data_IF_605460187555
#
_entry.id   IF_605460187555
#
_cell.length_a   1.000
_cell.length_b   1.000
_cell.length_c   1.000
_cell.angle_alpha   90.00
_cell.angle_beta   90.00
_cell.angle_gamma   90.00
#
_symmetry.space_group_name_H-M   'P 1'
#
loop_
_entity.id
_entity.type
_entity.pdbx_description
1 polymer ?
#
# COMPACT_ATOMS: atom_id res chain seq x y z
N UNK A 1 -6.22 -2.86 -5.39
CA UNK A 1 -7.79 -1.41 -4.66
C UNK A 1 -8.28 -0.78 -6.45
N UNK A 2 -9.88 -1.22 -6.15
CA UNK A 2 -10.70 -0.42 -7.15
C UNK A 2 -10.48 1.33 -6.87
N UNK A 3 -9.56 1.51 -8.15
CA UNK A 3 -9.42 3.34 -8.49
C UNK A 3 -10.16 3.63 -9.51
N UNK A 4 -10.59 5.06 -9.67
CA UNK A 4 -10.95 5.15 -11.11
C UNK A 4 -10.36 5.47 -11.69
N UNK A 5 -10.36 5.36 -12.84
CA UNK A 5 -9.85 5.61 -14.11
C UNK A 5 -9.59 7.19 -14.47
N UNK A 6 -8.57 7.69 -14.35
CA UNK A 6 -8.13 9.37 -14.24
C UNK A 6 -8.18 9.75 -15.75
N UNK A 7 -9.08 10.90 -16.83
CA UNK A 7 -9.00 11.31 -17.89
C UNK A 7 -8.48 12.92 -17.70
N UNK A 8 -8.48 13.33 -18.85
CA UNK A 8 -7.93 14.71 -19.15
C UNK A 8 -9.13 15.53 -18.45
N UNK A 9 -8.53 16.39 -17.96
CA UNK A 9 -9.17 17.67 -17.29
C UNK A 9 -9.46 17.07 -15.74
N UNK A 10 -9.43 16.02 -15.32
CA UNK A 10 -9.02 15.65 -13.39
C UNK A 10 -8.15 16.48 -13.05
N UNK A 11 -8.46 16.84 -11.92
CA UNK A 11 -7.48 17.71 -10.80
C UNK A 11 -6.76 16.89 -10.11
N UNK A 12 -5.84 18.05 -9.33
CA UNK A 12 -4.89 17.80 -8.63
C UNK A 12 -5.51 18.41 -7.15
N UNK A 13 -4.31 16.84 -6.17
CA UNK A 13 -4.77 17.42 -5.12
C UNK A 13 -4.17 19.04 -4.27
N UNK A 14 -3.23 19.55 -5.14
CA UNK A 14 -2.57 20.46 -5.16
C UNK A 14 -3.15 21.58 -5.81
N UNK A 15 -4.44 21.62 -6.57
CA UNK A 15 -4.93 22.46 -7.81
C UNK A 15 -4.27 21.73 -9.12
N UNK A 16 -5.26 21.87 -10.12
CA UNK A 16 -4.10 21.87 -11.53
C UNK A 16 -5.11 20.78 -11.99
N UNK A 17 -4.86 20.63 -13.73
CA UNK A 17 -5.57 19.53 -14.28
C UNK A 17 -4.86 19.01 -14.90
N UNK A 18 -4.90 17.11 -15.29
CA UNK A 18 -4.62 16.88 -16.32
C UNK A 18 -5.12 17.53 -18.14
N UNK A 19 -3.69 17.23 -18.57
CA UNK A 19 -3.64 18.12 -20.36
C UNK A 19 -3.70 16.79 -20.86
N UNK A 20 -4.72 17.37 -22.27
CA UNK A 20 -4.56 16.32 -23.16
C UNK A 20 -3.39 15.90 -24.16
N UNK A 21 -3.26 14.72 -24.80
CA UNK A 21 -2.34 14.41 -25.54
C UNK A 21 -2.78 14.16 -26.92
N UNK A 22 -1.83 14.19 -27.85
CA UNK A 22 -2.03 13.98 -29.35
C UNK A 22 -2.04 12.48 -29.56
N UNK A 23 -2.82 12.30 -30.84
CA UNK A 23 -3.06 11.24 -31.11
C UNK A 23 -4.27 10.26 -31.37
N UNK A 24 -4.60 8.82 -31.09
CA UNK A 24 -5.84 7.46 -30.88
C UNK A 24 -6.22 8.43 -29.47
N UNK A 25 -7.23 8.37 -29.37
CA UNK A 25 -8.07 8.43 -28.37
C UNK A 25 -8.36 7.47 -27.61
N UNK A 26 -8.21 7.30 -26.47
CA UNK A 26 -9.23 6.00 -25.65
C UNK A 26 -10.49 7.20 -24.70
N UNK A 27 -11.78 6.92 -25.39
CA UNK A 27 -12.39 7.84 -24.29
C UNK A 27 -13.12 6.99 -23.38
N UNK A 28 -13.28 7.55 -22.20
CA UNK A 28 -14.06 7.04 -20.96
C UNK A 28 -15.17 8.16 -20.51
N UNK A 29 -16.27 7.71 -20.96
CA UNK A 29 -17.46 8.38 -20.77
C UNK A 29 -17.49 9.68 -21.19
N UNK A 30 -16.83 9.65 -23.08
CA UNK A 30 -16.76 11.39 -23.44
C UNK A 30 -15.50 12.31 -23.14
N UNK A 31 -14.88 12.02 -22.18
CA UNK A 31 -13.57 12.22 -22.16
C UNK A 31 -12.13 11.52 -22.38
N UNK A 32 -11.07 11.98 -23.28
CA UNK A 32 -9.66 11.38 -23.04
C UNK A 32 -9.53 10.45 -21.72
N UNK A 33 -8.85 9.42 -21.66
CA UNK A 33 -8.32 8.59 -20.28
C UNK A 33 -6.77 9.02 -20.66
N UNK A 34 -6.62 9.23 -19.10
CA UNK A 34 -5.14 9.73 -18.77
C UNK A 34 -4.03 8.64 -19.22
N UNK A 35 -2.98 8.71 -19.56
CA UNK A 35 -2.10 7.72 -19.86
C UNK A 35 -0.70 8.30 -18.50
N UNK A 36 0.21 7.65 -18.03
CA UNK A 36 1.35 6.90 -17.31
C UNK A 36 2.08 7.95 -17.92
N UNK A 37 3.11 8.99 -17.58
CA UNK A 37 3.56 10.15 -18.70
C UNK A 37 3.49 11.06 -19.09
N UNK A 38 2.10 11.23 -19.52
CA UNK A 38 1.38 12.06 -19.90
C UNK A 38 1.40 13.61 -19.13
N UNK A 39 0.84 14.41 -19.55
CA UNK A 39 1.10 16.17 -18.74
C UNK A 39 0.04 16.21 -17.90
N UNK A 40 0.31 16.89 -16.89
CA UNK A 40 -0.49 17.96 -16.18
C UNK A 40 -0.11 19.16 -15.51
N UNK A 41 -1.13 20.08 -15.94
CA UNK A 41 0.07 21.34 -15.11
C UNK A 41 -0.75 21.71 -13.51
N UNK A 42 0.18 21.85 -12.66
CA UNK A 42 0.24 21.59 -11.14
C UNK A 42 -0.23 23.23 -11.23
N UNK A 43 -1.24 24.22 -10.58
CA UNK A 43 -1.16 25.60 -9.82
C UNK A 43 -0.80 26.23 -9.44
N UNK A 44 -0.35 24.99 -7.92
CA UNK A 44 0.60 25.51 -6.93
C UNK A 44 2.07 25.62 -7.12
N UNK A 45 3.11 25.23 -8.28
CA UNK A 45 3.85 25.32 -8.38
C UNK A 45 4.25 25.82 -9.82
N UNK A 46 2.68 25.81 -10.67
CA UNK A 46 2.88 26.81 -12.08
C UNK A 46 3.68 26.30 -12.88
N UNK A 47 3.97 25.31 -12.83
CA UNK A 47 4.66 23.93 -13.87
C UNK A 47 3.95 22.74 -14.41
N UNK A 48 4.04 22.26 -15.69
CA UNK A 48 3.39 21.25 -16.23
C UNK A 48 4.41 19.89 -15.49
N UNK A 49 3.98 19.07 -14.89
CA UNK A 49 4.41 17.59 -14.62
C UNK A 49 3.87 16.63 -15.43
N UNK A 50 4.82 15.32 -15.02
CA UNK A 50 4.63 14.13 -15.88
C UNK A 50 3.78 13.14 -14.14
N UNK A 51 2.38 12.60 -15.52
CA UNK A 51 2.40 11.55 -14.47
C UNK A 51 2.56 10.50 -14.22
N UNK A 52 2.85 9.77 -12.60
CA UNK A 52 3.72 8.78 -12.34
C UNK A 52 2.81 7.89 -11.79
N UNK A 53 3.09 6.36 -12.21
CA UNK A 53 2.55 5.37 -11.42
C UNK A 53 2.79 5.27 -10.01
N UNK A 54 1.39 5.53 -9.43
CA UNK A 54 1.57 5.22 -7.68
C UNK A 54 0.34 4.15 -7.39
N UNK A 55 0.49 3.31 -6.25
CA UNK A 55 -0.41 2.26 -6.02
C UNK A 55 0.36 0.77 -6.89
N UNK A 56 -0.70 0.01 -7.00
CA UNK A 56 -0.67 -1.10 -7.53
C UNK A 56 0.17 -1.47 -8.94
N UNK A 57 0.57 -2.52 -9.44
CA UNK A 57 1.51 -2.44 -10.87
C UNK A 57 0.40 -2.87 -11.80
N UNK A 58 -0.87 -3.11 -11.43
CA UNK A 58 -1.40 -3.55 -12.81
C UNK A 58 -2.18 -2.37 -12.95
N UNK A 59 -2.00 -1.53 -14.90
CA UNK A 59 -3.28 -1.32 -15.38
C UNK A 59 -3.54 -1.23 -16.64
N UNK A 60 -5.12 -0.89 -16.69
CA UNK A 60 -5.44 -0.96 -18.23
C UNK A 60 -4.15 -0.58 -19.08
N UNK A 61 -3.89 -1.40 -19.99
CA UNK A 61 -3.04 -1.40 -21.50
C UNK A 61 -3.60 -0.97 -22.86
N UNK A 62 -3.32 0.49 -22.90
CA UNK A 62 -3.54 1.01 -24.41
C UNK A 62 -2.44 1.12 -25.29
N UNK A 63 -2.55 2.67 -25.30
CA UNK A 63 -0.65 3.18 -26.10
C UNK A 63 0.04 2.83 -24.57
N UNK A 64 0.07 3.15 -24.12
CA UNK A 64 0.58 3.16 -22.65
C UNK A 64 -0.35 2.75 -21.13
N UNK A 65 0.29 2.92 -20.65
CA UNK A 65 -0.67 2.58 -18.90
C UNK A 65 -1.27 3.71 -18.85
N UNK A 66 -2.83 3.19 -18.28
CA UNK A 66 -3.82 4.41 -17.68
C UNK A 66 -4.06 4.64 -16.33
N UNK A 67 -3.33 5.94 -16.42
CA UNK A 67 -3.62 6.41 -15.06
C UNK A 67 -4.65 6.21 -14.05
N UNK A 68 -4.52 6.11 -12.79
CA UNK A 68 -5.87 6.24 -11.93
C UNK A 68 -5.66 7.26 -10.93
N UNK A 69 -6.94 7.41 -10.54
CA UNK A 69 -7.24 8.46 -8.94
C UNK A 69 -6.31 7.80 -7.96
N UNK A 70 -4.92 8.52 -7.16
CA UNK A 70 -4.24 8.80 -6.37
C UNK A 70 -3.11 8.81 -6.79
N UNK A 71 -3.12 8.38 -8.66
CA UNK A 71 -1.84 8.52 -9.42
C UNK A 71 -0.99 9.85 -8.74
N UNK A 72 0.49 9.86 -8.80
CA UNK A 72 1.21 10.95 -8.55
C UNK A 72 1.64 11.75 -9.52
N UNK A 73 1.79 13.15 -9.50
CA UNK A 73 1.94 14.21 -10.45
C UNK A 73 3.90 14.83 -10.13
N UNK A 74 4.98 14.32 -10.98
CA UNK A 74 6.34 14.40 -10.65
C UNK A 74 6.24 15.90 -11.50
N UNK A 75 5.89 16.86 -10.70
CA UNK A 75 6.23 18.74 -10.87
C UNK A 75 6.87 18.91 -10.00
N UNK A 76 7.19 20.64 -9.85
CA UNK A 76 7.97 21.08 -8.82
C UNK A 76 7.97 20.76 -7.30
N UNK A 77 7.17 20.42 -6.71
CA UNK A 77 6.05 20.70 -5.77
C UNK A 77 7.18 19.74 -5.13
N UNK A 78 7.42 20.20 -3.51
CA UNK A 78 7.98 19.47 -2.60
C UNK A 78 7.45 17.87 -2.14
N UNK A 79 6.24 17.70 -1.94
CA UNK A 79 5.15 16.73 -2.31
C UNK A 79 4.56 16.49 -3.49
N UNK A 80 4.55 15.71 -4.31
CA UNK A 80 4.14 15.42 -5.31
C UNK A 80 2.96 15.64 -5.16
N UNK A 81 1.56 16.34 -5.84
CA UNK A 81 0.54 15.75 -6.03
C UNK A 81 -0.02 14.57 -6.19
N UNK A 82 -1.65 14.35 -5.98
CA UNK A 82 -2.37 13.22 -6.51
C UNK A 82 -3.56 13.59 -7.40
N UNK A 83 -3.64 12.64 -8.39
CA UNK A 83 -4.96 13.19 -9.17
C UNK A 83 -6.06 12.65 -7.96
N UNK A 84 -7.17 13.28 -8.99
CA UNK A 84 -8.49 13.27 -8.14
C UNK A 84 -9.27 13.05 -9.27
N UNK A 85 -9.36 11.75 -9.65
CA UNK A 85 -10.26 11.36 -10.75
C UNK A 85 -12.06 11.27 -10.26
N UNK A 86 -12.49 12.02 -10.86
CA UNK A 86 -14.23 12.48 -10.72
C UNK A 86 -14.85 12.45 -11.83
N UNK A 87 -14.28 12.49 -13.16
CA UNK A 87 -14.54 13.22 -14.25
C UNK A 87 -15.03 11.65 -15.44
N UNK A 88 -14.73 10.51 -15.13
CA UNK A 88 -14.89 9.01 -15.64
C UNK A 88 -16.16 8.68 -15.02
N UNK A 89 -16.73 9.01 -14.15
CA UNK A 89 -17.96 8.92 -13.62
C UNK A 89 -17.97 7.02 -12.62
N UNK A 90 -18.49 6.17 -12.98
CA UNK A 90 -18.05 4.71 -12.37
C UNK A 90 -17.19 4.15 -13.24
N UNK A 91 -15.98 4.44 -14.28
CA UNK A 91 -14.98 3.63 -14.75
C UNK A 91 -14.25 3.31 -13.66
N UNK A 92 -14.09 2.37 -13.43
CA UNK A 92 -13.10 1.68 -12.22
C UNK A 92 -12.21 0.61 -12.87
N UNK A 93 -10.55 0.32 -12.10
CA UNK A 93 -9.67 -0.80 -12.43
C UNK A 93 -9.31 -0.74 -11.19
N UNK A 94 -8.99 -2.41 -11.21
CA UNK A 94 -8.49 -2.60 -9.80
C UNK A 94 -6.55 -2.67 -10.29
N UNK A 95 -6.36 -2.25 -9.86
CA UNK A 95 -4.99 -1.62 -9.83
C UNK A 95 -3.93 -2.85 -9.00
N UNK A 96 -4.26 -3.91 -8.83
CA UNK A 96 -3.69 -5.31 -7.72
C UNK A 96 -3.06 -4.73 -6.90
N UNK A 97 -2.94 -3.66 -6.05
CA UNK A 97 -1.94 -3.70 -5.21
C UNK A 97 -2.49 -4.64 -4.31
N UNK A 98 -3.76 -5.29 -3.92
CA UNK A 98 -3.77 -6.38 -3.17
C UNK A 98 -2.85 -7.86 -3.44
N UNK A 99 -2.56 -7.80 -4.87
CA UNK A 99 -2.20 -8.97 -5.35
C UNK A 99 -0.46 -9.13 -5.41
N UNK A 100 0.27 -8.01 -5.54
CA UNK A 100 1.20 -7.81 -4.62
C UNK A 100 1.28 -7.72 -2.99
N UNK A 101 1.91 -8.56 -2.29
CA UNK A 101 1.28 -8.70 -0.97
C UNK A 101 1.39 -7.53 -0.20
N UNK A 102 1.09 -6.99 0.65
CA UNK A 102 1.57 -6.17 1.60
C UNK A 102 2.69 -6.39 2.18
N UNK A 103 3.20 -5.19 1.84
CA UNK A 103 5.10 -5.16 2.67
C UNK A 103 4.89 -4.80 4.14
N UNK A 104 4.50 -5.21 4.56
CA UNK A 104 4.43 -5.62 6.06
C UNK A 104 5.77 -5.01 6.78
N UNK A 105 6.24 -4.22 6.80
CA UNK A 105 7.70 -3.87 7.59
C UNK A 105 7.60 -4.31 8.85
N UNK A 106 7.75 -5.23 9.51
CA UNK A 106 8.20 -5.35 11.18
C UNK A 106 9.24 -4.97 11.84
N UNK A 107 9.34 -4.01 12.98
CA UNK A 107 10.15 -3.86 13.76
C UNK A 107 11.29 -5.19 13.95
N UNK A 108 12.55 -4.96 13.84
CA UNK A 108 13.47 -5.93 14.97
C UNK A 108 13.49 -5.56 16.17
N UNK A 109 13.96 -6.84 17.01
CA UNK A 109 14.03 -6.37 18.66
C UNK A 109 15.18 -5.43 18.97
N UNK A 110 15.92 -5.03 17.77
CA UNK A 110 17.33 -3.78 17.97
C UNK A 110 16.62 -2.84 17.19
N UNK A 111 15.35 -2.51 16.69
CA UNK A 111 14.38 -1.15 16.85
C UNK A 111 14.67 -0.94 15.13
N UNK A 112 15.71 -1.62 14.36
CA UNK A 112 15.74 -1.29 12.97
C UNK A 112 14.13 -1.71 12.26
N UNK A 113 14.44 -1.73 11.27
CA UNK A 113 13.34 -2.10 10.27
C UNK A 113 13.66 -3.28 9.26
N UNK A 114 13.15 -4.23 9.31
CA UNK A 114 13.12 -5.68 8.44
C UNK A 114 12.24 -5.80 6.81
N UNK A 115 12.80 -6.16 6.10
CA UNK A 115 11.95 -6.04 4.93
C UNK A 115 11.44 -7.60 5.30
N UNK A 116 9.91 -7.52 5.29
CA UNK A 116 9.40 -8.85 5.62
C UNK A 116 9.64 -9.31 3.84
N UNK A 117 10.31 -10.29 3.76
CA UNK A 117 10.13 -11.38 2.73
C UNK A 117 8.54 -11.98 2.50
N UNK A 118 8.06 -12.32 1.27
CA UNK A 118 7.05 -12.94 1.49
C UNK A 118 7.57 -14.58 1.46
N UNK A 119 7.79 -15.10 2.89
CA UNK A 119 8.38 -16.52 2.47
C UNK A 119 7.01 -17.51 2.10
N UNK A 120 7.56 -18.89 1.87
CA UNK A 120 6.48 -19.74 1.43
C UNK A 120 5.11 -20.20 3.11
N UNK A 121 6.22 -20.07 3.83
CA UNK A 121 4.97 -20.13 5.37
C UNK A 121 4.51 -19.08 5.82
N UNK A 122 3.32 -18.97 6.33
CA UNK A 122 2.36 -17.89 6.85
C UNK A 122 1.59 -18.59 8.33
N UNK A 123 1.97 -18.53 9.11
CA UNK A 123 1.84 -18.87 10.62
C UNK A 123 0.64 -17.59 11.02
N UNK A 124 -0.36 -18.56 11.86
CA UNK A 124 -0.80 -17.93 12.54
C UNK A 124 -1.39 -18.59 13.78
N UNK A 125 -0.82 -17.97 14.83
CA UNK A 125 -1.14 -18.36 16.55
C UNK A 125 -2.46 -18.05 16.46
N UNK A 126 -3.09 -18.99 17.19
CA UNK A 126 -4.27 -18.76 18.53
C UNK A 126 -4.29 -19.49 19.47
N UNK A 127 -4.66 -18.38 20.72
CA UNK A 127 -4.35 -18.46 22.00
C UNK A 127 -5.99 -19.70 22.59
N UNK A 128 -6.01 -20.85 22.33
CA UNK A 128 -7.49 -21.74 22.83
C UNK A 128 -7.10 -21.57 24.40
N UNK A 129 -6.69 -21.50 25.38
CA UNK A 129 -6.56 -21.40 26.48
C UNK A 129 -6.16 -20.45 27.43
N UNK A 130 -6.87 -19.65 28.06
CA UNK A 130 -6.92 -18.15 29.00
C UNK A 130 -6.70 -17.11 28.12
N UNK A 131 -7.16 -17.37 27.34
CA UNK A 131 -7.28 -15.95 25.80
C UNK A 131 -8.20 -15.46 26.57
N UNK A 132 -8.05 -14.11 27.04
CA UNK A 132 -8.62 -13.10 27.79
C UNK A 132 -8.35 -11.81 26.52
N UNK A 133 -9.40 -11.07 26.23
CA UNK A 133 -9.12 -9.89 24.75
C UNK A 133 -7.94 -9.02 25.79
N UNK A 134 -7.48 -8.50 25.73
CA UNK A 134 -6.40 -7.49 26.01
C UNK A 134 -4.90 -8.01 26.58
N UNK A 135 -4.91 -10.11 26.67
CA UNK A 135 -3.57 -10.27 26.73
C UNK A 135 -2.47 -10.22 25.83
N UNK A 136 -1.70 -9.51 26.47
CA UNK A 136 -0.59 -9.14 26.07
C UNK A 136 0.38 -10.60 25.28
N UNK A 137 0.78 -9.97 23.61
CA UNK A 137 1.71 -10.78 23.33
C UNK A 137 2.91 -10.62 22.79
N UNK A 138 3.87 -11.62 22.89
CA UNK A 138 5.27 -10.68 21.73
C UNK A 138 5.59 -11.73 21.23
N UNK A 139 5.54 -11.82 19.43
CA UNK A 139 6.33 -13.04 19.06
C UNK A 139 7.88 -12.51 18.16
N UNK A 140 8.79 -13.70 18.63
CA UNK A 140 9.85 -13.15 17.57
C UNK A 140 10.33 -14.16 16.47
N UNK A 141 10.56 -14.01 15.73
CA UNK A 141 10.99 -15.02 14.60
C UNK A 141 12.70 -14.98 14.36
N UNK A 142 13.22 -16.20 14.07
CA UNK A 142 14.01 -16.41 14.13
C UNK A 142 15.03 -15.62 13.41
N UNK A 143 14.53 -14.70 12.40
CA UNK A 143 15.06 -13.43 11.33
C UNK A 143 15.30 -12.00 12.33
N UNK A 144 14.96 -12.35 13.52
CA UNK A 144 14.59 -11.04 14.30
C UNK A 144 13.81 -10.03 14.06
N UNK A 145 12.54 -10.47 13.31
CA UNK A 145 11.69 -9.88 13.37
C UNK A 145 10.61 -9.93 14.87
N UNK A 146 9.69 -8.77 14.86
CA UNK A 146 8.96 -8.74 16.33
C UNK A 146 7.59 -8.82 16.18
N UNK A 147 6.72 -8.97 16.40
CA UNK A 147 5.36 -8.76 16.43
C UNK A 147 4.69 -8.51 17.71
N UNK A 148 4.06 -7.54 18.04
CA UNK A 148 3.61 -7.26 19.57
C UNK A 148 2.40 -6.94 19.66
N UNK A 149 1.58 -6.98 20.54
CA UNK A 149 0.18 -6.64 20.50
C UNK A 149 -0.66 -6.94 21.86
N UNK A 150 -1.90 -7.23 21.95
CA UNK A 150 -3.11 -7.21 22.59
C UNK A 150 -3.60 -8.43 22.15
N UNK A 151 -4.21 -9.56 22.78
CA UNK A 151 -5.59 -9.98 21.83
C UNK A 151 -6.33 -9.80 21.95
N UNK A 152 -7.66 -9.92 20.70
CA UNK A 152 -8.61 -9.35 20.85
C UNK A 152 -9.46 -10.61 21.04
N UNK A 153 -11.05 -10.18 20.85
CA UNK A 153 -12.34 -11.31 21.16
C UNK A 153 -12.04 -12.95 20.28
N UNK A 154 -11.19 -12.88 19.38
CA UNK A 154 -10.79 -13.96 18.87
C UNK A 154 -10.14 -14.67 18.98
N UNK A 155 -9.39 -14.33 19.74
CA UNK A 155 -8.17 -15.02 20.00
C UNK A 155 -7.14 -15.72 19.46
N UNK A 156 -6.60 -14.66 18.13
CA UNK A 156 -5.91 -14.57 17.04
C UNK A 156 -4.84 -14.10 17.17
N UNK A 157 -4.05 -14.54 16.90
CA UNK A 157 -2.54 -13.51 16.66
C UNK A 157 -2.44 -13.01 15.24
N UNK A 158 -1.60 -12.06 14.57
CA UNK A 158 -1.55 -11.60 13.63
C UNK A 158 -0.97 -12.92 12.46
N UNK A 159 -1.33 -13.00 11.65
CA UNK A 159 -0.55 -13.37 10.60
C UNK A 159 1.17 -13.04 10.43
N UNK A 160 1.59 -14.20 10.86
CA UNK A 160 3.57 -13.98 10.10
C UNK A 160 3.94 -14.54 8.95
N UNK A 161 4.55 -14.52 8.59
CA UNK A 161 5.51 -15.14 7.49
C UNK A 161 7.30 -15.58 8.30
N UNK A 162 7.08 -16.91 8.39
CA UNK A 162 8.76 -17.77 8.92
C UNK A 162 9.14 -17.70 8.25
N UNK A 163 9.70 -16.97 6.66
CA UNK A 163 10.64 -17.52 5.40
C UNK A 163 10.47 -18.03 4.53
N UNK A 164 10.97 -19.23 3.62
CA UNK A 164 11.00 -20.00 2.69
C UNK A 164 11.35 -21.60 3.39
N UNK A 165 11.90 -21.52 4.64
CA UNK A 165 12.75 -22.93 5.25
C UNK A 165 11.55 -22.84 6.43
N UNK A 166 11.41 -24.27 6.93
CA UNK A 166 10.69 -24.41 7.83
C UNK A 166 12.09 -24.07 9.41
N UNK A 167 11.22 -22.87 10.11
CA UNK A 167 12.14 -22.45 11.07
C UNK A 167 10.90 -22.00 12.13
N UNK A 168 11.99 -22.42 13.15
CA UNK A 168 10.92 -22.01 14.88
C UNK A 168 10.79 -20.56 14.80
N UNK A 169 9.72 -20.01 15.35
CA UNK A 169 9.74 -18.78 16.23
C UNK A 169 9.21 -19.08 17.71
N UNK A 170 9.21 -18.11 18.28
CA UNK A 170 9.00 -18.16 19.77
C UNK A 170 7.88 -16.71 20.02
N UNK A 171 6.79 -17.66 20.96
CA UNK A 171 6.04 -16.41 21.03
C UNK A 171 5.49 -16.65 22.97
N UNK A 172 5.98 -15.37 23.16
CA UNK A 172 5.68 -14.49 24.91
C UNK A 172 4.36 -14.49 25.09
N UNK A 173 3.76 -14.51 26.15
CA UNK A 173 2.42 -14.01 26.57
C UNK A 173 2.61 -13.29 28.08
N UNK A 174 1.74 -12.71 28.29
CA UNK A 174 1.77 -12.10 29.13
C UNK A 174 3.03 -11.56 29.79
N UNK A 175 3.26 -11.65 31.10
CA UNK A 175 4.32 -10.59 31.87
C UNK A 175 5.75 -11.30 30.78
N UNK A 176 5.81 -11.92 30.85
CA UNK A 176 7.09 -12.33 29.29
C UNK A 176 7.01 -11.21 28.20
N UNK A 177 5.71 -11.53 27.67
CA UNK A 177 5.12 -10.56 26.55
C UNK A 177 5.89 -8.97 27.09
N UNK A 178 5.37 -8.25 27.88
CA UNK A 178 5.86 -7.10 28.57
C UNK A 178 6.87 -6.69 28.48
N UNK A 179 7.86 -7.42 29.16
CA UNK A 179 9.15 -7.45 29.71
C UNK A 179 9.87 -7.56 27.97
N UNK A 180 9.63 -8.47 27.47
CA UNK A 180 10.23 -8.13 25.98
C UNK A 180 10.25 -6.75 25.06
N UNK A 181 8.53 -6.18 25.48
CA UNK A 181 8.41 -5.04 24.83
C UNK A 181 8.95 -3.30 25.22
N UNK A 182 9.47 -4.08 27.13
CA UNK A 182 10.46 -3.02 27.61
C UNK A 182 11.85 -2.93 27.60
N UNK A 183 12.39 -3.96 26.66
CA UNK A 183 13.73 -4.15 26.82
C UNK A 183 14.33 -4.88 27.87
N UNK A 184 13.81 -5.28 28.61
CA UNK A 184 14.46 -6.21 29.63
C UNK A 184 15.07 -7.24 29.38
#
# INVERSE_FOLDING_TARGET
>A
MNRRIAVVGDKLSSGGTISPYGGPQFLVRGHQAALIGGSAFCTACQRTGLIAKAGGPYRLKFRGEVALDDDIVLCGCSMPPRITASLAGDAWCSDGLKGLGEVVSSRTATGGVASITKGAFDEQVRATMNATPGLPYYIETTDGRVHFGRLDASGQLPRIHTGDEATDYIVHWGDDALAKQNGE
#
